data_IF_033816080338
#
_entry.id   IF_033816080338
#
_cell.length_a   1.000
_cell.length_b   1.000
_cell.length_c   1.000
_cell.angle_alpha   90.00
_cell.angle_beta   90.00
_cell.angle_gamma   90.00
#
_symmetry.space_group_name_H-M   'P 1'
#
loop_
_entity.id
_entity.type
_entity.pdbx_description
1 polymer ?
#
# COMPACT_ATOMS: atom_id res chain seq x y z
N UNK A 1 -17.61 36.63 18.59
CA UNK A 1 -16.13 35.83 18.46
C UNK A 1 -16.55 34.69 19.27
N UNK A 2 -17.06 33.70 18.23
CA UNK A 2 -17.42 32.15 19.06
C UNK A 2 -16.35 31.28 18.05
N UNK A 3 -15.03 31.48 18.75
CA UNK A 3 -13.66 30.09 18.37
C UNK A 3 -13.51 29.06 19.38
N UNK A 4 -13.95 27.80 18.52
CA UNK A 4 -12.98 26.88 18.36
C UNK A 4 -12.81 25.84 19.82
N UNK A 5 -13.81 25.78 20.54
CA UNK A 5 -13.81 25.27 21.47
C UNK A 5 -14.69 23.65 20.97
N UNK A 6 -14.26 22.62 19.31
CA UNK A 6 -15.14 21.62 18.95
C UNK A 6 -14.73 20.92 20.66
N UNK A 7 -16.00 20.64 20.90
CA UNK A 7 -15.39 19.76 22.37
C UNK A 7 -15.67 18.41 21.57
N UNK A 8 -14.62 17.44 22.84
CA UNK A 8 -14.34 16.17 22.64
C UNK A 8 -15.41 15.27 21.97
N UNK A 9 -16.15 15.58 23.15
CA UNK A 9 -17.96 15.35 23.21
C UNK A 9 -18.34 15.07 21.56
N UNK A 10 -18.46 16.32 21.10
CA UNK A 10 -18.86 16.32 20.04
C UNK A 10 -18.52 15.44 18.79
N UNK A 11 -17.30 15.47 18.90
CA UNK A 11 -16.36 14.35 18.06
C UNK A 11 -17.04 12.60 18.19
N UNK A 12 -16.77 12.48 19.14
CA UNK A 12 -17.28 11.48 20.41
C UNK A 12 -18.53 10.90 19.97
N UNK A 13 -19.84 11.97 20.06
CA UNK A 13 -20.95 11.50 19.62
C UNK A 13 -20.99 11.39 17.62
N UNK A 14 -20.16 12.33 17.47
CA UNK A 14 -20.46 12.59 15.79
C UNK A 14 -20.47 10.63 15.38
N UNK A 15 -19.11 9.97 16.40
CA UNK A 15 -18.31 9.12 15.79
C UNK A 15 -19.33 7.80 16.31
N UNK A 16 -20.54 8.22 17.10
CA UNK A 16 -21.19 7.12 17.66
C UNK A 16 -22.37 7.05 16.96
N UNK A 17 -22.66 8.49 16.40
CA UNK A 17 -23.68 8.54 15.66
C UNK A 17 -23.48 7.75 13.94
N UNK A 18 -22.11 7.89 13.53
CA UNK A 18 -21.72 7.58 12.47
C UNK A 18 -21.67 5.72 12.57
N UNK A 19 -21.13 4.58 13.31
CA UNK A 19 -21.37 3.69 13.64
C UNK A 19 -22.66 3.30 13.88
N UNK A 20 -23.79 3.94 14.41
CA UNK A 20 -25.18 3.44 14.42
C UNK A 20 -25.96 3.39 13.02
N UNK A 21 -25.18 5.13 12.40
CA UNK A 21 -25.81 4.87 10.87
C UNK A 21 -25.56 3.47 10.66
N UNK A 22 -24.15 3.39 10.01
CA UNK A 22 -23.39 2.52 9.38
C UNK A 22 -23.67 0.88 9.62
N UNK A 23 -24.26 0.49 11.18
CA UNK A 23 -24.43 -0.52 11.78
C UNK A 23 -25.96 -1.08 11.33
N UNK A 24 -26.56 0.03 11.59
CA UNK A 24 -28.07 0.03 11.30
C UNK A 24 -28.44 -0.12 9.48
N UNK A 25 -27.97 0.89 8.60
CA UNK A 25 -28.12 0.92 7.42
C UNK A 25 -27.41 0.05 6.24
N UNK A 26 -25.99 -0.02 6.71
CA UNK A 26 -24.88 -0.62 6.19
C UNK A 26 -24.53 -1.84 6.22
N UNK A 27 -25.35 -3.31 5.63
CA UNK A 27 -24.96 -4.75 6.19
C UNK A 27 -23.63 -4.55 5.19
N UNK A 28 -22.57 -4.59 5.94
CA UNK A 28 -21.41 -4.97 5.11
C UNK A 28 -21.21 -6.49 4.54
N UNK A 29 -22.01 -6.45 3.24
CA UNK A 29 -21.28 -7.64 2.75
C UNK A 29 -20.33 -7.87 2.01
N UNK A 30 -19.38 -8.69 1.77
CA UNK A 30 -17.86 -8.96 0.66
C UNK A 30 -18.70 -8.77 -0.29
N UNK A 31 -18.58 -8.02 -1.45
CA UNK A 31 -18.87 -8.19 -2.86
C UNK A 31 -18.42 -9.12 -3.40
N UNK A 32 -19.51 -9.47 -4.22
CA UNK A 32 -18.81 -10.84 -5.43
C UNK A 32 -18.35 -10.37 -6.29
N UNK A 33 -17.36 -9.81 -6.37
CA UNK A 33 -16.01 -9.38 -7.51
C UNK A 33 -16.01 -9.64 -8.73
N UNK A 34 -16.59 -10.13 -9.17
CA UNK A 34 -16.58 -10.74 -10.77
C UNK A 34 -16.04 -9.44 -11.59
N UNK A 35 -14.75 -9.64 -11.44
CA UNK A 35 -14.69 -8.35 -12.15
C UNK A 35 -14.47 -8.34 -14.12
N UNK A 36 -14.23 -9.34 -14.48
CA UNK A 36 -13.93 -9.89 -15.95
C UNK A 36 -14.83 -10.86 -16.19
N UNK A 37 -15.89 -10.49 -17.40
CA UNK A 37 -16.87 -11.29 -17.81
C UNK A 37 -15.85 -12.47 -19.20
N UNK A 38 -16.53 -13.38 -19.13
CA UNK A 38 -16.51 -14.64 -20.05
C UNK A 38 -16.55 -13.81 -21.19
N UNK A 39 -17.92 -13.58 -21.72
CA UNK A 39 -18.33 -12.95 -22.80
C UNK A 39 -17.92 -11.72 -23.36
N UNK A 40 -16.67 -10.92 -22.78
CA UNK A 40 -16.45 -9.91 -23.46
C UNK A 40 -14.58 -10.74 -23.77
N UNK A 41 -14.89 -11.76 -23.27
CA UNK A 41 -13.48 -12.10 -23.62
C UNK A 41 -13.30 -13.06 -24.69
N UNK A 42 -14.37 -14.08 -24.88
CA UNK A 42 -14.30 -14.74 -26.25
C UNK A 42 -16.22 -14.80 -26.30
N UNK A 43 -16.57 -14.69 -27.57
CA UNK A 43 -18.17 -14.39 -27.92
C UNK A 43 -18.78 -15.49 -28.17
N UNK A 44 -18.34 -16.59 -27.84
CA UNK A 44 -18.63 -18.35 -28.11
C UNK A 44 -19.34 -18.33 -26.33
N UNK A 45 -18.97 -17.57 -25.47
CA UNK A 45 -18.97 -17.87 -24.02
C UNK A 45 -20.42 -17.69 -24.06
N UNK A 46 -21.09 -18.40 -23.80
CA UNK A 46 -22.85 -17.79 -23.59
C UNK A 46 -23.61 -18.65 -22.47
N UNK A 47 -22.96 -19.49 -22.33
CA UNK A 47 -22.95 -20.22 -20.76
C UNK A 47 -22.41 -21.40 -20.83
N UNK A 48 -21.22 -21.78 -19.34
CA UNK A 48 -20.85 -23.22 -19.04
C UNK A 48 -22.03 -23.95 -19.34
N UNK A 49 -21.84 -25.04 -19.35
CA UNK A 49 -22.77 -26.33 -19.29
C UNK A 49 -22.95 -26.37 -18.26
N UNK A 50 -24.04 -27.07 -17.11
CA UNK A 50 -24.25 -27.97 -16.64
C UNK A 50 -23.68 -28.91 -16.46
N UNK A 51 -23.02 -29.90 -17.52
CA UNK A 51 -22.25 -31.04 -17.42
C UNK A 51 -20.60 -30.62 -16.87
N UNK A 52 -20.32 -31.09 -15.50
CA UNK A 52 -19.09 -31.42 -15.04
C UNK A 52 -17.79 -31.76 -15.84
N UNK A 53 -18.04 -31.60 -16.98
CA UNK A 53 -17.36 -32.39 -17.66
C UNK A 53 -15.50 -32.12 -17.85
N UNK A 54 -15.20 -33.60 -17.32
CA UNK A 54 -13.60 -33.71 -16.61
C UNK A 54 -12.64 -33.78 -17.35
N UNK A 55 -13.19 -33.53 -18.90
CA UNK A 55 -12.45 -33.78 -19.94
C UNK A 55 -11.19 -33.06 -20.43
N UNK A 56 -11.58 -31.56 -20.17
CA UNK A 56 -11.02 -30.15 -19.65
C UNK A 56 -9.79 -29.82 -19.00
N UNK A 57 -10.60 -30.56 -17.65
CA UNK A 57 -9.60 -30.18 -16.41
C UNK A 57 -8.30 -31.20 -16.63
N UNK A 58 -8.79 -32.56 -17.40
CA UNK A 58 -7.65 -33.43 -17.70
C UNK A 58 -7.02 -32.95 -18.54
N UNK A 59 -7.39 -32.57 -19.55
CA UNK A 59 -6.78 -31.58 -20.64
C UNK A 59 -5.69 -30.95 -20.12
N UNK A 60 -6.33 -29.96 -18.97
CA UNK A 60 -5.20 -29.02 -18.56
C UNK A 60 -4.02 -29.60 -17.51
N UNK A 61 -4.89 -30.92 -16.91
CA UNK A 61 -4.05 -31.29 -15.56
C UNK A 61 -2.77 -32.15 -16.12
N UNK A 62 -3.07 -33.06 -17.40
CA UNK A 62 -2.32 -34.27 -18.24
C UNK A 62 -1.33 -33.76 -19.86
N UNK A 63 -1.39 -32.38 -19.62
CA UNK A 63 -0.88 -31.43 -21.23
C UNK A 63 0.53 -31.98 -21.48
N UNK A 64 1.19 -32.91 -21.91
CA UNK A 64 2.35 -33.16 -22.13
C UNK A 64 2.14 -32.85 -24.05
N UNK A 65 0.75 -32.56 -24.59
CA UNK A 65 1.05 -31.94 -25.82
C UNK A 65 0.91 -30.49 -26.32
N UNK A 66 1.37 -29.85 -24.81
CA UNK A 66 1.67 -28.47 -25.10
C UNK A 66 2.69 -27.83 -24.95
N UNK A 67 3.83 -28.66 -24.79
CA UNK A 67 5.22 -28.35 -24.88
C UNK A 67 5.53 -28.36 -26.23
N UNK A 68 5.06 -28.89 -27.07
CA UNK A 68 4.99 -29.01 -28.41
C UNK A 68 4.41 -27.58 -29.24
N UNK A 69 3.37 -27.07 -28.47
CA UNK A 69 2.28 -25.86 -29.18
C UNK A 69 3.83 -24.54 -28.89
N UNK A 70 4.07 -24.99 -27.62
CA UNK A 70 5.12 -23.81 -26.86
C UNK A 70 6.24 -23.92 -27.57
N UNK A 71 6.72 -24.84 -28.59
CA UNK A 71 7.82 -25.05 -29.34
C UNK A 71 7.62 -24.45 -30.61
N UNK A 72 6.70 -24.09 -31.22
CA UNK A 72 5.95 -24.05 -32.23
C UNK A 72 5.53 -22.22 -32.57
N UNK A 73 5.17 -21.49 -31.40
CA UNK A 73 4.78 -20.10 -31.24
C UNK A 73 5.81 -19.42 -31.14
N UNK A 74 6.01 -18.92 -32.66
CA UNK A 74 7.23 -17.47 -33.01
C UNK A 74 6.61 -16.11 -32.13
N UNK A 75 5.65 -16.16 -31.12
CA UNK A 75 5.07 -15.18 -31.05
C UNK A 75 5.97 -15.16 -29.08
N UNK A 76 5.93 -13.27 -29.23
CA UNK A 76 6.50 -12.88 -28.12
C UNK A 76 6.87 -13.78 -26.77
N UNK A 77 8.19 -13.97 -26.45
CA UNK A 77 8.49 -14.90 -25.56
C UNK A 77 7.57 -14.35 -23.93
N UNK A 78 7.54 -13.18 -24.02
CA UNK A 78 6.05 -12.60 -22.76
C UNK A 78 4.53 -13.83 -23.21
N UNK A 79 4.37 -13.97 -24.18
CA UNK A 79 3.04 -14.51 -24.46
C UNK A 79 3.55 -16.22 -24.10
N UNK A 80 4.41 -16.78 -24.58
CA UNK A 80 4.85 -18.39 -23.80
C UNK A 80 4.62 -18.48 -22.45
N UNK A 81 5.43 -17.24 -21.60
CA UNK A 81 5.51 -17.74 -20.43
C UNK A 81 4.15 -17.41 -19.54
N UNK A 82 3.54 -16.53 -20.25
CA UNK A 82 1.84 -16.12 -19.49
C UNK A 82 1.15 -17.48 -19.78
N UNK A 83 1.25 -17.98 -21.05
CA UNK A 83 0.44 -18.98 -21.18
C UNK A 83 1.13 -20.23 -20.19
N UNK A 84 2.39 -20.47 -20.28
CA UNK A 84 2.72 -21.62 -19.51
C UNK A 84 1.73 -21.17 -17.49
N UNK A 85 2.10 -19.85 -17.45
CA UNK A 85 1.89 -19.28 -15.88
C UNK A 85 0.36 -19.81 -16.18
N UNK A 86 -0.68 -19.14 -16.62
CA UNK A 86 -1.62 -19.74 -16.69
C UNK A 86 -2.36 -21.28 -16.70
N UNK A 87 -1.97 -22.49 -17.14
CA UNK A 87 -1.68 -23.30 -17.19
C UNK A 87 -0.99 -23.97 -15.78
N UNK A 88 0.00 -23.81 -15.17
CA UNK A 88 0.72 -23.64 -14.01
C UNK A 88 -0.89 -23.50 -12.61
N UNK A 89 -1.21 -22.24 -12.72
CA UNK A 89 -2.16 -21.85 -12.18
C UNK A 89 -3.62 -22.57 -12.20
N UNK A 90 -4.22 -22.70 -13.37
CA UNK A 90 -5.13 -23.93 -13.55
C UNK A 90 -4.76 -25.48 -13.43
N UNK A 91 -4.08 -25.37 -13.48
CA UNK A 91 -3.24 -26.99 -12.93
C UNK A 91 -3.75 -27.39 -11.21
N UNK A 92 -3.00 -26.23 -10.85
CA UNK A 92 -3.10 -26.37 -9.38
C UNK A 92 -4.70 -25.93 -8.94
N UNK A 93 -5.47 -24.86 -9.24
CA UNK A 93 -6.70 -24.87 -8.82
C UNK A 93 -7.37 -26.23 -9.17
N UNK A 94 -7.56 -26.46 -10.72
CA UNK A 94 -8.00 -27.99 -10.71
C UNK A 94 -7.98 -29.54 -9.53
N UNK A 95 -6.61 -29.07 -9.29
CA UNK A 95 -5.93 -30.37 -8.54
C UNK A 95 -7.14 -30.02 -6.99
N UNK A 96 -6.92 -28.51 -6.71
CA UNK A 96 -7.81 -28.52 -5.17
C UNK A 96 -9.60 -28.63 -5.45
N UNK A 97 -9.46 -28.41 -6.72
CA UNK A 97 -11.12 -27.96 -6.67
C UNK A 97 -11.53 -28.96 -8.39
N UNK A 98 -11.95 -30.19 -8.38
CA UNK A 98 -12.32 -30.08 -9.60
C UNK A 98 -14.00 -29.39 -10.60
N UNK A 99 -14.35 -28.55 -9.58
CA UNK A 99 -15.66 -27.66 -9.94
C UNK A 99 -15.38 -26.18 -9.51
N UNK A 100 -14.53 -25.86 -9.54
CA UNK A 100 -13.42 -25.21 -10.38
C UNK A 100 -14.03 -24.03 -11.03
N UNK A 101 -14.07 -24.11 -12.27
CA UNK A 101 -15.41 -23.67 -13.31
C UNK A 101 -16.44 -23.14 -13.03
N UNK A 102 -17.14 -23.69 -12.37
CA UNK A 102 -18.67 -23.43 -12.35
C UNK A 102 -19.00 -23.03 -11.03
N UNK A 103 -20.24 -22.43 -11.02
CA UNK A 103 -20.34 -21.28 -9.86
C UNK A 103 -20.97 -21.52 -8.29
N UNK A 104 -19.94 -21.86 -7.91
CA UNK A 104 -19.94 -22.14 -6.34
C UNK A 104 -19.41 -21.25 -5.41
N UNK A 105 -20.74 -20.27 -4.78
CA UNK A 105 -20.80 -18.95 -3.95
C UNK A 105 -21.36 -19.47 -2.92
N UNK A 106 -20.88 -20.20 -1.57
CA UNK A 106 -21.40 -19.95 -0.30
C UNK A 106 -20.54 -18.71 0.00
N UNK A 107 -20.75 -17.20 0.41
CA UNK A 107 -19.87 -16.28 1.03
C UNK A 107 -19.85 -17.27 2.49
N UNK A 108 -18.62 -17.26 3.06
CA UNK A 108 -17.99 -17.97 4.50
C UNK A 108 -18.60 -16.33 5.37
N UNK A 109 -19.76 -16.56 6.46
CA UNK A 109 -19.95 -15.66 7.17
C UNK A 109 -18.86 -15.40 7.92
N UNK A 110 -18.40 -13.88 8.28
CA UNK A 110 -17.13 -13.73 9.30
C UNK A 110 -18.25 -13.24 10.68
N UNK A 111 -18.32 -14.35 10.94
CA UNK A 111 -18.75 -14.28 12.71
C UNK A 111 -17.52 -13.23 13.49
N UNK A 112 -17.61 -11.65 14.02
CA UNK A 112 -16.71 -11.17 14.87
C UNK A 112 -17.38 -11.83 15.74
N UNK A 113 -16.78 -11.93 17.17
CA UNK A 113 -16.30 -13.03 18.43
C UNK A 113 -17.18 -11.87 19.71
N UNK A 114 -16.93 -10.24 19.52
CA UNK A 114 -16.93 -9.49 20.26
C UNK A 114 -17.26 -8.03 19.75
N UNK A 115 -18.01 -7.18 21.05
CA UNK A 115 -18.84 -6.41 20.53
C UNK A 115 -17.59 -5.49 20.17
N UNK A 116 -16.33 -5.04 20.22
CA UNK A 116 -15.58 -3.69 20.27
C UNK A 116 -15.35 -4.55 18.36
N UNK A 117 -14.93 -5.53 18.26
CA UNK A 117 -14.51 -6.05 17.01
C UNK A 117 -16.06 -6.32 16.07
N UNK A 118 -16.93 -5.78 16.60
CA UNK A 118 -18.56 -5.89 15.92
C UNK A 118 -18.03 -4.47 15.36
N UNK A 119 -18.53 -3.75 16.31
CA UNK A 119 -18.68 -2.07 16.26
C UNK A 119 -17.00 -1.67 15.22
N UNK A 120 -15.94 -1.98 15.74
CA UNK A 120 -14.33 -1.28 14.63
C UNK A 120 -14.87 -2.28 13.03
N UNK A 121 -15.47 -3.35 12.78
CA UNK A 121 -15.86 -4.10 11.59
C UNK A 121 -17.06 -2.91 10.82
N UNK A 122 -17.62 -2.54 11.33
CA UNK A 122 -19.28 -1.89 11.20
C UNK A 122 -18.31 -0.86 10.46
N UNK A 123 -17.16 0.00 11.63
CA UNK A 123 -16.79 1.33 11.19
C UNK A 123 -16.44 1.55 9.79
N UNK A 124 -15.14 0.09 9.73
CA UNK A 124 -14.12 0.10 8.60
C UNK A 124 -14.49 -0.65 7.44
N UNK A 125 -15.32 -1.79 7.41
CA UNK A 125 -15.62 -2.23 6.60
C UNK A 125 -16.87 -2.08 5.56
N UNK A 126 -17.61 -0.89 5.89
CA UNK A 126 -18.41 -0.31 4.99
C UNK A 126 -17.79 0.64 3.92
N UNK A 127 -16.62 1.33 4.28
CA UNK A 127 -16.21 2.53 3.63
C UNK A 127 -15.11 1.51 2.60
N UNK A 128 -14.74 0.23 3.60
CA UNK A 128 -13.57 -0.57 2.89
C UNK A 128 -14.21 -1.04 1.53
N UNK A 129 -14.97 -1.94 1.50
CA UNK A 129 -15.83 -2.42 0.47
C UNK A 129 -16.60 -1.87 -0.08
N UNK A 130 -17.07 -0.22 -0.11
CA UNK A 130 -17.30 0.36 -0.99
C UNK A 130 -16.08 1.20 -2.22
N UNK A 131 -15.22 1.32 -1.24
CA UNK A 131 -13.45 1.54 -1.44
C UNK A 131 -13.21 0.75 -3.19
N UNK A 132 -13.46 -0.61 -2.08
CA UNK A 132 -13.04 -1.98 -2.91
C UNK A 132 -13.65 -2.37 -4.05
N UNK A 133 -15.33 -1.88 -4.38
CA UNK A 133 -16.12 -1.81 -5.17
C UNK A 133 -15.69 -1.00 -6.31
N UNK A 134 -15.57 0.21 -6.25
CA UNK A 134 -15.34 1.46 -6.69
C UNK A 134 -13.97 1.13 -7.49
N UNK A 135 -12.85 0.57 -6.79
CA UNK A 135 -11.63 0.08 -7.61
C UNK A 135 -11.49 -1.10 -8.61
N UNK A 136 -12.31 -2.12 -8.21
CA UNK A 136 -12.91 -3.15 -8.71
C UNK A 136 -13.27 -2.99 -10.26
N UNK A 137 -14.19 -1.59 -9.93
CA UNK A 137 -15.10 -0.80 -11.54
C UNK A 137 -13.83 -0.13 -12.23
N UNK A 138 -12.66 0.56 -11.79
CA UNK A 138 -11.94 1.08 -12.30
C UNK A 138 -11.02 0.24 -12.82
N UNK A 139 -10.69 -0.91 -12.06
CA UNK A 139 -9.95 -1.72 -12.88
C UNK A 139 -10.55 -2.51 -14.40
N UNK A 140 -12.00 -3.12 -13.72
CA UNK A 140 -12.90 -3.55 -14.67
C UNK A 140 -12.56 -2.78 -16.08
N UNK A 141 -13.02 -1.56 -16.21
CA UNK A 141 -13.12 -0.71 -17.51
C UNK A 141 -11.34 -0.75 -18.01
N UNK A 142 -10.51 -0.84 -17.15
CA UNK A 142 -9.11 -0.84 -17.54
C UNK A 142 -8.77 -2.34 -18.57
N UNK A 143 -8.93 -3.12 -17.77
CA UNK A 143 -9.09 -5.01 -18.64
C UNK A 143 -9.75 -4.73 -19.61
N UNK A 144 -11.22 -4.32 -19.74
CA UNK A 144 -11.81 -3.98 -20.72
C UNK A 144 -10.91 -3.23 -21.99
N UNK A 145 -10.47 -1.71 -21.71
CA UNK A 145 -10.24 -1.56 -22.82
C UNK A 145 -8.59 -2.32 -23.30
N UNK A 146 -7.60 -3.13 -22.19
CA UNK A 146 -6.93 -3.67 -22.48
C UNK A 146 -7.20 -5.15 -23.82
N UNK A 147 -8.60 -5.98 -23.46
CA UNK A 147 -9.38 -6.50 -24.17
C UNK A 147 -9.40 -5.53 -25.60
N UNK A 148 -9.87 -4.86 -25.64
CA UNK A 148 -9.74 -4.24 -27.14
C UNK A 148 -8.12 -3.99 -28.19
N UNK A 149 -7.40 -4.25 -26.93
CA UNK A 149 -5.97 -3.89 -27.88
C UNK A 149 -5.10 -5.09 -28.72
N UNK A 150 -4.54 -4.24 -29.66
CA UNK A 150 -3.97 -5.14 -30.15
C UNK A 150 -3.30 -6.16 -29.67
N UNK A 151 -2.47 -6.28 -28.54
CA UNK A 151 -1.53 -7.13 -27.81
C UNK A 151 -2.49 -8.12 -27.46
N UNK A 152 -3.59 -8.13 -26.70
CA UNK A 152 -4.77 -8.79 -26.49
C UNK A 152 -5.09 -10.03 -27.57
N UNK A 153 -5.47 -8.92 -28.61
CA UNK A 153 -6.19 -9.81 -29.95
C UNK A 153 -5.11 -10.74 -30.54
N UNK A 154 -3.44 -10.63 -30.09
CA UNK A 154 -2.36 -11.81 -30.52
C UNK A 154 -2.82 -12.70 -29.85
N UNK A 155 -2.19 -12.33 -28.16
CA UNK A 155 -2.54 -13.35 -26.97
C UNK A 155 -3.90 -14.15 -27.56
N UNK A 156 -5.14 -13.63 -27.65
CA UNK A 156 -6.35 -14.45 -27.19
C UNK A 156 -5.94 -15.41 -28.69
N UNK A 157 -5.37 -15.01 -29.95
CA UNK A 157 -5.46 -16.15 -31.17
C UNK A 157 -4.38 -17.04 -30.46
N UNK A 158 -3.13 -16.94 -29.81
CA UNK A 158 -2.52 -18.04 -29.53
C UNK A 158 -3.11 -18.96 -28.19
N UNK A 159 -3.51 -18.13 -27.56
CA UNK A 159 -4.19 -19.00 -26.20
C UNK A 159 -6.12 -19.95 -26.82
N UNK A 160 -6.49 -18.97 -27.70
CA UNK A 160 -7.38 -19.95 -28.48
C UNK A 160 -7.02 -21.50 -29.44
N UNK A 161 -5.55 -21.33 -29.98
CA UNK A 161 -4.87 -22.32 -30.52
C UNK A 161 -4.56 -22.96 -29.50
N UNK A 162 -4.41 -23.27 -28.00
CA UNK A 162 -4.14 -23.59 -27.24
C UNK A 162 -4.63 -24.48 -26.77
N UNK A 163 -6.30 -24.22 -25.92
CA UNK A 163 -7.11 -24.60 -24.80
C UNK A 163 -8.74 -24.39 -25.55
N UNK A 164 -8.42 -24.18 -27.05
CA UNK A 164 -10.10 -23.54 -27.98
C UNK A 164 -10.73 -22.32 -27.67
N UNK A 165 -11.47 -22.62 -28.67
CA UNK A 165 -12.46 -20.90 -28.53
C UNK A 165 -13.64 -21.44 -27.19
N UNK A 166 -13.90 -22.77 -26.81
CA UNK A 166 -15.03 -22.81 -25.73
C UNK A 166 -15.24 -22.15 -24.57
N UNK A 167 -16.50 -22.48 -24.33
CA UNK A 167 -17.22 -21.55 -23.31
C UNK A 167 -16.38 -21.81 -21.80
N UNK A 168 -15.63 -22.89 -21.45
CA UNK A 168 -14.66 -23.27 -20.55
C UNK A 168 -13.55 -22.31 -20.52
N UNK A 169 -12.83 -22.08 -21.69
CA UNK A 169 -11.20 -21.59 -22.32
C UNK A 169 -11.62 -20.32 -21.95
N UNK A 170 -12.33 -19.62 -22.70
CA UNK A 170 -13.00 -18.31 -21.91
C UNK A 170 -13.46 -18.13 -20.05
N UNK A 171 -14.08 -18.92 -19.80
CA UNK A 171 -14.07 -18.83 -18.59
C UNK A 171 -12.89 -18.73 -17.51
N UNK A 172 -12.22 -19.39 -17.91
CA UNK A 172 -10.38 -19.95 -17.65
C UNK A 172 -9.86 -18.78 -17.50
N UNK A 173 -10.12 -17.95 -18.59
CA UNK A 173 -8.88 -16.60 -18.84
C UNK A 173 -10.01 -15.65 -17.93
N UNK A 174 -11.58 -15.58 -17.91
CA UNK A 174 -11.93 -14.62 -16.89
C UNK A 174 -11.39 -14.60 -15.77
N UNK A 175 -11.05 -15.54 -15.16
CA UNK A 175 -11.43 -16.28 -13.95
C UNK A 175 -9.92 -15.80 -13.36
N UNK A 176 -9.07 -16.14 -13.66
CA UNK A 176 -7.55 -15.86 -14.11
C UNK A 176 -7.09 -14.60 -14.08
N UNK A 177 -7.58 -13.55 -14.39
CA UNK A 177 -7.49 -11.75 -14.90
C UNK A 177 -8.50 -11.86 -13.54
N UNK A 178 -9.65 -12.00 -13.16
CA UNK A 178 -10.65 -11.53 -11.87
C UNK A 178 -9.81 -12.08 -10.93
N UNK A 179 -9.20 -13.11 -10.64
CA UNK A 179 -8.12 -13.42 -9.20
C UNK A 179 -7.21 -12.46 -8.83
N UNK A 180 -6.56 -12.15 -10.15
CA UNK A 180 -5.13 -11.48 -10.40
C UNK A 180 -5.75 -9.75 -10.02
N UNK A 181 -6.95 -9.35 -10.57
CA UNK A 181 -7.34 -7.96 -10.18
C UNK A 181 -8.13 -7.64 -9.38
N UNK A 182 -8.42 -9.34 -8.91
CA UNK A 182 -8.79 -8.99 -6.98
C UNK A 182 -7.82 -8.83 -5.99
N UNK A 183 -6.58 -8.97 -6.41
CA UNK A 183 -5.27 -8.95 -5.43
C UNK A 183 -4.68 -7.88 -5.74
N UNK A 184 -5.04 -7.05 -6.60
CA UNK A 184 -4.49 -5.45 -7.07
C UNK A 184 -5.20 -4.47 -6.24
N UNK A 185 -6.47 -4.83 -5.90
CA UNK A 185 -7.39 -3.65 -5.41
C UNK A 185 -6.79 -3.42 -4.20
N UNK A 186 -6.38 -3.96 -3.00
CA UNK A 186 -5.61 -4.17 -1.52
C UNK A 186 -4.04 -2.86 -1.77
N UNK A 187 -3.41 -3.37 -2.72
CA UNK A 187 -2.25 -2.42 -3.36
C UNK A 187 -2.33 -0.80 -4.19
N UNK A 188 -3.87 -0.92 -4.61
CA UNK A 188 -4.52 -0.07 -5.00
C UNK A 188 -4.81 1.24 -4.31
N UNK A 189 -5.75 0.52 -3.56
CA UNK A 189 -5.78 1.66 -2.25
C UNK A 189 -5.27 2.15 -1.07
N UNK A 190 -4.36 0.91 -0.66
CA UNK A 190 -3.29 1.71 -0.03
C UNK A 190 -2.81 2.99 -1.15
N UNK A 191 -2.05 2.87 -1.93
CA UNK A 191 -1.78 3.96 -3.04
C UNK A 191 -2.53 4.90 -2.77
N UNK A 192 -3.73 4.83 -3.13
CA UNK A 192 -4.81 6.14 -2.77
C UNK A 192 -4.70 6.35 -1.66
N UNK A 193 -5.14 6.02 -0.63
CA UNK A 193 -5.09 5.96 1.05
C UNK A 193 -3.51 7.00 1.20
N UNK A 194 -2.10 6.70 0.50
CA UNK A 194 -1.35 7.50 0.83
C UNK A 194 -1.29 9.00 -0.04
N UNK A 195 -1.63 8.71 -0.74
CA UNK A 195 -1.67 10.07 -2.38
C UNK A 195 -2.66 11.17 -1.29
N UNK A 196 -3.67 10.39 -0.93
CA UNK A 196 -4.79 11.27 0.19
C UNK A 196 -4.11 11.91 1.08
N UNK A 197 -3.31 11.22 1.86
CA UNK A 197 -2.67 11.34 3.20
C UNK A 197 -1.53 12.51 3.19
N UNK A 198 -0.72 12.39 1.44
CA UNK A 198 -0.05 13.10 1.56
C UNK A 198 -0.25 14.87 0.95
N UNK A 199 -1.67 14.62 0.07
CA UNK A 199 -2.45 16.06 -0.28
C UNK A 199 -2.67 16.62 0.76
N UNK A 200 -3.74 16.27 1.49
CA UNK A 200 -4.65 16.45 3.01
C UNK A 200 -3.25 17.16 4.06
N UNK A 201 -1.81 16.62 3.76
CA UNK A 201 -1.09 17.14 5.19
C UNK A 201 -0.92 18.82 5.22
N UNK A 202 -1.04 19.41 3.98
CA UNK A 202 -0.88 21.11 4.11
C UNK A 202 -2.15 21.34 5.76
N UNK A 203 -3.39 20.81 5.76
CA UNK A 203 -4.55 20.92 6.03
C UNK A 203 -4.22 20.11 7.39
N UNK A 204 -3.86 18.54 7.40
CA UNK A 204 -3.84 18.12 9.18
C UNK A 204 -3.00 18.07 9.25
N UNK A 205 -2.09 18.62 9.67
CA UNK A 205 -0.43 18.64 10.19
C UNK A 205 -0.76 19.85 10.76
N UNK A 206 -1.68 20.85 10.88
CA UNK A 206 -2.16 22.20 11.62
C UNK A 206 -2.00 21.41 13.21
N UNK A 207 -3.01 20.64 13.42
CA UNK A 207 -3.34 20.21 14.54
C UNK A 207 -2.06 19.46 15.45
N UNK A 208 -1.15 18.69 14.73
CA UNK A 208 -0.27 18.51 14.98
C UNK A 208 1.17 19.17 15.41
N UNK A 209 0.99 20.53 14.69
CA UNK A 209 1.71 21.47 14.82
C UNK A 209 1.56 22.13 15.95
N UNK A 210 0.14 22.28 16.25
CA UNK A 210 -0.16 23.18 17.71
C UNK A 210 0.07 22.35 18.78
N UNK A 211 -0.28 20.93 18.92
CA UNK A 211 0.69 20.01 19.71
C UNK A 211 1.98 20.21 20.04
N UNK A 212 2.84 20.16 18.87
CA UNK A 212 3.88 20.12 18.89
C UNK A 212 4.93 21.29 19.39
N UNK A 213 4.14 22.43 19.04
CA UNK A 213 4.65 23.78 19.81
C UNK A 213 4.10 23.95 20.90
N UNK A 214 3.35 23.30 21.77
CA UNK A 214 2.27 22.83 22.74
C UNK A 214 3.33 22.37 23.88
N UNK A 215 3.69 21.04 23.52
CA UNK A 215 4.30 20.39 24.50
C UNK A 215 6.16 20.23 24.12
N UNK A 216 6.32 21.14 23.04
CA UNK A 216 7.88 21.27 23.38
C UNK A 216 8.00 22.84 23.69
N UNK A 217 7.69 23.38 23.90
CA UNK A 217 7.76 25.15 24.37
C UNK A 217 8.59 24.95 25.93
N UNK A 218 8.21 24.34 26.53
CA UNK A 218 9.01 24.18 28.13
C UNK A 218 10.54 23.40 27.74
N UNK A 219 10.70 22.83 27.11
CA UNK A 219 12.05 22.36 26.81
C UNK A 219 13.35 22.73 25.34
N UNK A 220 12.53 24.12 24.69
CA UNK A 220 13.60 25.02 24.28
C UNK A 220 13.98 26.69 24.43
N UNK A 221 14.28 26.26 25.66
CA UNK A 221 13.90 27.92 26.07
C UNK A 221 16.18 27.79 25.81
N UNK A 222 16.19 28.39 24.56
CA UNK A 222 17.98 29.00 24.27
C UNK A 222 18.14 28.18 22.60
N UNK A 223 17.13 27.97 22.06
CA UNK A 223 17.25 27.84 21.06
C UNK A 223 16.81 28.78 19.74
N UNK A 224 17.91 29.08 18.82
CA UNK A 224 16.74 29.90 17.41
C UNK A 224 16.03 29.95 17.16
N UNK A 225 15.20 30.78 17.03
CA UNK A 225 13.72 31.35 16.84
C UNK A 225 13.54 30.40 15.05
N UNK A 226 14.63 30.20 14.30
CA UNK A 226 14.61 29.61 12.91
C UNK A 226 14.69 28.18 13.28
N UNK A 227 15.53 28.03 14.34
CA UNK A 227 15.66 26.27 14.86
C UNK A 227 14.22 25.43 15.17
N UNK A 228 13.93 26.51 15.98
CA UNK A 228 12.76 26.37 17.15
C UNK A 228 11.35 26.07 16.07
N UNK A 229 11.43 26.74 14.96
CA UNK A 229 10.10 26.40 13.71
C UNK A 229 10.49 25.41 13.05
N UNK A 230 11.27 25.25 12.63
CA UNK A 230 12.12 23.96 11.84
C UNK A 230 11.51 22.99 12.47
N UNK A 231 12.12 22.63 13.76
CA UNK A 231 11.80 21.44 14.59
C UNK A 231 10.68 21.42 14.90
N UNK A 232 9.87 21.94 14.92
CA UNK A 232 8.36 21.81 15.49
C UNK A 232 7.60 21.56 14.34
N UNK A 233 7.84 22.35 12.52
CA UNK A 233 7.26 21.75 11.68
C UNK A 233 7.80 20.50 11.01
N UNK A 234 9.09 19.46 11.12
CA UNK A 234 9.67 18.51 11.44
C UNK A 234 8.68 17.37 11.46
N UNK A 235 8.67 17.83 12.99
CA UNK A 235 8.32 16.46 14.08
C UNK A 235 6.73 16.84 14.10
N UNK A 236 6.15 17.64 13.60
CA UNK A 236 4.25 17.95 13.30
C UNK A 236 4.28 16.84 11.85
N UNK A 237 5.11 16.92 10.86
CA UNK A 237 4.87 16.09 9.57
C UNK A 237 5.38 14.95 9.90
N UNK A 238 6.34 14.35 10.82
CA UNK A 238 6.79 12.83 11.23
C UNK A 238 5.71 12.10 11.84
N UNK A 239 4.54 13.15 12.98
CA UNK A 239 4.13 12.24 13.91
C UNK A 239 2.65 12.27 13.08
N UNK A 240 2.16 13.47 12.24
CA UNK A 240 0.99 12.72 10.87
C UNK A 240 1.01 11.94 10.33
N UNK A 241 2.26 11.64 9.43
CA UNK A 241 2.94 10.36 8.33
C UNK A 241 2.58 8.89 9.49
N UNK A 242 3.00 8.96 10.55
CA UNK A 242 3.76 8.01 11.07
C UNK A 242 1.97 7.22 12.12
N UNK A 243 1.18 8.80 12.38
CA UNK A 243 -0.23 8.11 13.08
C UNK A 243 -0.90 7.70 12.15
N UNK A 244 -1.26 8.27 10.31
CA UNK A 244 -1.57 7.70 9.55
C UNK A 244 -1.24 6.39 8.86
N UNK A 245 0.12 6.05 9.35
CA UNK A 245 0.48 4.38 8.93
C UNK A 245 -0.54 3.94 10.47
N UNK A 246 -0.20 4.46 11.31
CA UNK A 246 -0.66 3.61 12.78
C UNK A 246 -2.22 3.18 12.55
N UNK A 247 -3.12 4.21 12.32
CA UNK A 247 -4.47 4.08 11.50
C UNK A 247 -4.54 3.44 10.40
N UNK A 248 -3.89 2.88 9.29
CA UNK A 248 -3.90 1.62 8.83
C UNK A 248 -3.74 0.50 8.44
N UNK A 249 -2.43 0.48 9.53
CA UNK A 249 -2.45 -1.02 10.01
C UNK A 249 -3.30 -1.64 10.95
N UNK A 250 -4.30 -0.45 11.96
CA UNK A 250 -4.80 -0.91 12.98
C UNK A 250 -5.85 -0.88 12.05
N UNK A 251 -6.83 -0.40 10.94
CA UNK A 251 -7.87 -1.00 10.05
C UNK A 251 -7.58 -2.09 9.33
N UNK A 252 -6.51 -2.52 8.77
CA UNK A 252 -5.88 -3.88 8.01
C UNK A 252 -5.83 -5.08 9.07
N UNK A 253 -5.43 -4.60 10.42
CA UNK A 253 -5.56 -5.84 11.84
C UNK A 253 -7.04 -6.41 11.62
N UNK A 254 -8.42 -5.16 11.35
CA UNK A 254 -9.48 -4.95 11.81
C UNK A 254 -10.47 -6.46 10.79
N UNK A 255 -9.52 -6.00 9.38
CA UNK A 255 -10.33 -6.46 8.16
C UNK A 255 -9.79 -7.57 7.82
N UNK A 256 -8.37 -7.71 8.06
CA UNK A 256 -7.46 -8.98 7.33
C UNK A 256 -6.99 -9.51 8.37
N UNK A 257 -7.78 -10.97 8.89
CA UNK A 257 -7.27 -11.84 9.53
C UNK A 257 -5.92 -12.68 9.78
N UNK A 258 -5.43 -12.74 8.68
CA UNK A 258 -4.33 -13.18 8.70
C UNK A 258 -3.20 -12.46 8.66
N UNK A 259 -3.66 -11.06 8.95
CA UNK A 259 -2.57 -10.21 8.61
C UNK A 259 -2.18 -9.54 10.12
N UNK A 260 -3.29 -9.67 11.08
CA UNK A 260 -3.91 -9.23 12.37
C UNK A 260 -3.08 -8.76 12.97
N UNK A 261 -2.40 -10.01 13.65
CA UNK A 261 -0.69 -9.83 14.19
C UNK A 261 0.20 -9.05 14.22
N UNK A 262 0.84 -8.95 12.75
CA UNK A 262 2.06 -7.95 12.73
C UNK A 262 1.57 -6.77 12.32
N UNK A 263 0.25 -6.21 11.74
CA UNK A 263 -0.17 -5.07 11.46
C UNK A 263 -0.77 -4.48 13.04
N UNK A 264 -1.18 -5.29 13.89
CA UNK A 264 -1.35 -4.50 15.26
C UNK A 264 0.16 -4.00 16.18
N UNK A 265 1.32 -4.88 15.79
CA UNK A 265 2.23 -4.41 16.58
C UNK A 265 2.63 -3.12 15.53
N UNK A 266 2.69 -3.18 14.45
CA UNK A 266 3.06 -2.04 13.76
C UNK A 266 2.04 -0.89 13.94
N UNK A 267 1.19 -1.20 14.30
CA UNK A 267 0.43 0.37 14.42
C UNK A 267 0.92 0.95 16.33
N UNK A 268 1.40 -0.04 17.02
CA UNK A 268 1.58 0.10 18.08
C UNK A 268 2.82 1.04 17.79
N UNK A 269 3.88 0.18 17.30
CA UNK A 269 4.97 0.69 17.02
C UNK A 269 4.54 2.09 16.30
N UNK A 270 3.90 2.62 15.62
CA UNK A 270 3.64 4.09 14.93
C UNK A 270 2.86 5.25 15.81
N UNK A 271 1.83 4.63 16.38
CA UNK A 271 1.78 5.49 17.85
C UNK A 271 3.01 6.06 18.66
N UNK A 272 3.46 5.02 19.42
CA UNK A 272 4.63 5.32 19.89
C UNK A 272 5.62 5.73 19.09
N UNK A 273 6.36 6.01 18.32
CA UNK A 273 6.91 6.54 17.62
C UNK A 273 6.43 8.28 17.25
N UNK A 274 5.13 7.91 16.95
CA UNK A 274 4.29 9.84 17.03
C UNK A 274 4.31 10.46 18.39
N UNK A 275 3.98 9.63 19.69
CA UNK A 275 4.12 10.01 20.88
C UNK A 275 5.23 10.51 21.14
N UNK A 276 6.69 9.44 20.88
CA UNK A 276 7.92 9.87 21.38
C UNK A 276 8.43 11.31 20.56
N UNK A 277 7.81 11.62 19.20
CA UNK A 277 8.05 12.58 18.67
C UNK A 277 7.38 13.63 18.84
N UNK A 278 6.46 13.87 19.75
CA UNK A 278 5.21 14.91 20.54
C UNK A 278 6.02 15.30 21.40
N UNK A 279 6.57 14.35 22.75
CA UNK A 279 6.46 14.16 23.81
C UNK A 279 8.07 13.67 23.86
N UNK A 280 9.57 14.40 23.42
CA UNK A 280 10.51 14.25 23.95
C UNK A 280 10.94 14.07 25.53
N UNK A 281 10.86 13.20 25.66
CA UNK A 281 10.85 13.30 27.66
C UNK A 281 12.34 12.15 28.02
N UNK A 282 13.16 13.60 28.42
CA UNK A 282 14.62 12.50 29.07
C UNK A 282 14.66 13.55 30.72
N UNK A 283 14.67 12.83 31.55
CA UNK A 283 15.42 13.14 32.22
C UNK A 283 16.45 13.52 32.61
N UNK A 284 17.46 14.97 32.90
CA UNK A 284 18.88 14.70 33.02
C UNK A 284 19.07 14.77 34.84
N UNK A 285 19.38 13.86 35.42
CA UNK A 285 19.76 14.06 36.86
C UNK A 285 21.68 14.90 36.76
N UNK A 286 21.42 16.12 36.95
CA UNK A 286 22.56 17.06 36.95
C UNK A 286 23.07 16.53 39.06
N UNK A 287 24.74 16.59 38.57
CA UNK A 287 25.53 16.27 40.16
C UNK A 287 25.23 17.24 41.45
N UNK A 288 23.93 18.54 41.23
CA UNK A 288 23.66 19.81 41.60
C UNK A 288 22.16 19.29 42.55
N UNK A 289 21.65 18.28 42.25
CA UNK A 289 20.26 17.94 42.45
C UNK A 289 18.74 18.28 41.57
N UNK A 290 18.64 19.04 41.03
CA UNK A 290 18.25 19.52 39.74
C UNK A 290 17.77 18.66 38.30
N UNK A 291 16.79 18.45 38.36
CA UNK A 291 16.13 17.56 37.43
C UNK A 291 15.85 18.78 36.26
N UNK A 292 16.44 18.20 35.05
CA UNK A 292 16.26 19.77 34.19
C UNK A 292 15.57 18.61 33.06
N UNK A 293 14.66 18.67 32.68
CA UNK A 293 13.64 18.31 31.40
C UNK A 293 13.96 19.01 29.71
N UNK A 294 15.24 17.99 29.18
CA UNK A 294 15.34 19.03 27.90
C UNK A 294 15.22 17.97 26.79
N UNK A 295 14.38 18.43 25.53
CA UNK A 295 14.54 17.92 24.59
C UNK A 295 15.91 17.49 23.40
N UNK A 296 15.95 16.45 23.54
CA UNK A 296 17.15 15.65 22.80
C UNK A 296 16.91 15.50 21.74
N UNK A 297 15.87 15.64 21.01
CA UNK A 297 15.37 15.77 19.72
C UNK A 297 15.79 16.82 18.52
N UNK A 298 16.82 16.69 17.85
CA UNK A 298 16.96 17.70 16.72
C UNK A 298 16.53 17.64 15.63
N UNK A 299 16.24 18.68 14.59
CA UNK A 299 15.70 18.17 13.37
C UNK A 299 16.56 17.23 12.39
N UNK A 300 17.55 17.28 12.86
CA UNK A 300 19.25 16.62 12.31
C UNK A 300 18.74 15.09 12.45
N UNK A 301 18.16 14.52 13.79
CA UNK A 301 17.89 13.36 14.72
C UNK A 301 16.22 13.14 13.68
N UNK A 302 15.57 13.90 13.43
CA UNK A 302 14.16 13.37 12.91
C UNK A 302 14.55 13.04 11.33
N UNK A 303 14.85 13.66 10.94
CA UNK A 303 15.75 14.02 9.54
C UNK A 303 16.19 12.57 9.09
N UNK A 304 16.90 12.55 10.15
CA UNK A 304 17.75 10.89 9.67
C UNK A 304 17.24 9.37 9.84
N UNK A 305 16.00 9.70 11.35
CA UNK A 305 15.27 8.59 11.65
C UNK A 305 14.35 8.26 10.01
N UNK A 306 13.43 9.56 9.66
CA UNK A 306 12.62 9.23 8.32
C UNK A 306 13.42 9.16 7.18
N UNK A 307 14.75 9.34 6.81
CA UNK A 307 15.31 8.46 5.89
C UNK A 307 15.91 7.21 5.98
N UNK A 308 16.07 6.78 7.23
CA UNK A 308 16.37 5.42 7.43
C UNK A 308 15.42 4.57 7.31
N UNK A 309 13.72 4.82 7.71
CA UNK A 309 12.21 4.40 7.68
C UNK A 309 12.20 4.75 6.00
N UNK A 310 12.81 5.38 4.92
CA UNK A 310 12.62 5.71 3.92
C UNK A 310 13.41 4.65 3.11
N UNK A 311 14.90 4.35 3.74
CA UNK A 311 15.83 3.28 3.36
C UNK A 311 15.10 2.07 3.48
N UNK A 312 14.72 1.36 4.39
CA UNK A 312 13.89 0.35 4.98
C UNK A 312 12.56 0.28 3.47
N UNK A 313 12.18 0.72 3.44
CA UNK A 313 10.92 0.95 2.87
C UNK A 313 11.13 0.65 1.02
N UNK A 314 12.43 1.37 0.81
CA UNK A 314 12.84 1.42 -0.88
C UNK A 314 14.00 0.00 -0.69
N UNK A 315 14.48 -0.71 0.05
CA UNK A 315 14.66 -1.95 -0.15
C UNK A 315 13.72 -2.96 -0.13
N UNK A 316 12.86 -2.40 1.08
CA UNK A 316 11.37 -3.80 0.63
C UNK A 316 10.72 -3.39 -0.52
N UNK A 317 10.56 -2.61 -1.19
CA UNK A 317 9.76 -1.83 -2.76
C UNK A 317 11.06 -3.24 -3.83
N UNK A 318 12.47 -2.80 -3.50
CA UNK A 318 13.41 -3.23 -4.62
C UNK A 318 13.27 -4.69 -4.77
N UNK A 319 13.25 -5.51 -3.22
CA UNK A 319 12.69 -6.87 -3.35
C UNK A 319 11.64 -7.77 -4.02
N UNK A 320 10.69 -6.67 -3.29
CA UNK A 320 9.20 -7.00 -4.23
C UNK A 320 9.50 -7.42 -5.76
N UNK A 321 9.66 -6.23 -6.48
CA UNK A 321 10.25 -6.40 -8.07
C UNK A 321 11.17 -7.35 -8.19
N UNK A 322 11.95 -7.60 -7.01
CA UNK A 322 13.15 -9.03 -7.48
C UNK A 322 12.60 -9.90 -7.68
N UNK A 323 11.11 -10.26 -6.37
CA UNK A 323 10.84 -11.73 -5.84
C UNK A 323 9.45 -11.73 -6.48
N UNK A 324 8.80 -10.82 -7.65
CA UNK A 324 7.50 -10.59 -7.98
C UNK A 324 7.68 -11.85 -9.31
N UNK A 325 7.02 -12.43 -9.20
CA UNK A 325 7.13 -13.55 -10.69
C UNK A 325 5.51 -13.57 -11.22
N UNK A 326 5.29 -13.75 -12.61
CA UNK A 326 3.98 -13.91 -12.81
C UNK A 326 2.56 -14.62 -12.33
N UNK A 327 3.49 -15.98 -11.31
CA UNK A 327 2.61 -16.76 -11.09
C UNK A 327 2.00 -16.24 -9.17
N UNK A 328 2.92 -15.44 -8.90
CA UNK A 328 2.99 -14.73 -7.35
C UNK A 328 3.34 -13.43 -7.71
N UNK A 329 2.79 -12.24 -7.93
CA UNK A 329 2.72 -10.94 -8.66
C UNK A 329 2.61 -10.05 -7.49
N UNK A 330 3.60 -9.30 -7.31
CA UNK A 330 4.33 -8.47 -6.27
C UNK A 330 3.34 -7.55 -6.22
N UNK A 331 3.04 -6.76 -5.10
CA UNK A 331 2.14 -5.39 -5.39
C UNK A 331 2.57 -4.51 -6.33
N UNK A 332 3.60 -4.15 -6.85
CA UNK A 332 3.91 -2.76 -7.63
C UNK A 332 3.86 -3.73 -9.02
N UNK A 333 3.71 -5.02 -9.45
CA UNK A 333 3.67 -5.87 -10.58
C UNK A 333 2.17 -5.37 -10.82
N UNK A 334 0.96 -5.64 -9.37
CA UNK A 334 -0.37 -5.61 -9.19
C UNK A 334 -0.96 -4.52 -9.34
N UNK A 335 0.03 -2.88 -9.24
CA UNK A 335 -0.11 -1.49 -9.41
C UNK A 335 -0.23 -1.30 -10.50
N UNK A 336 0.81 -1.94 -11.57
CA UNK A 336 1.40 -1.49 -13.00
C UNK A 336 0.13 -2.48 -13.74
N UNK A 337 -0.72 -3.44 -13.45
CA UNK A 337 -1.08 -4.27 -14.41
C UNK A 337 -2.96 -3.78 -13.95
N UNK A 338 -3.29 -3.36 -12.63
CA UNK A 338 -4.25 -2.57 -12.52
C UNK A 338 -4.68 -1.14 -13.18
N UNK A 339 -3.22 -0.46 -13.63
CA UNK A 339 -3.12 0.88 -14.19
C UNK A 339 -3.35 0.21 -15.75
N UNK A 340 -2.98 -0.50 -16.38
CA UNK A 340 -2.84 -0.60 -17.88
C UNK A 340 -3.50 -1.61 -18.18
N UNK A 341 -4.59 -2.40 -17.28
CA UNK A 341 -5.32 -3.19 -17.34
C UNK A 341 -4.96 -4.97 -17.78
N UNK A 342 -3.60 -5.05 -18.39
CA UNK A 342 -2.93 -6.09 -18.02
C UNK A 342 -2.78 -7.07 -17.13
N UNK A 343 -2.96 -7.85 -16.32
CA UNK A 343 -2.92 -8.91 -15.74
C UNK A 343 -2.41 -10.06 -16.68
N UNK A 344 -2.33 -10.21 -17.78
CA UNK A 344 -1.80 -11.48 -18.40
C UNK A 344 -0.39 -11.44 -18.20
N UNK A 345 0.63 -10.43 -18.67
CA UNK A 345 2.12 -10.34 -18.95
C UNK A 345 2.71 -9.87 -17.76
N UNK A 346 3.74 -10.09 -17.30
CA UNK A 346 4.57 -9.64 -16.50
C UNK A 346 5.29 -8.32 -17.41
N UNK A 347 4.68 -6.88 -16.21
CA UNK A 347 5.24 -5.65 -16.40
C UNK A 347 6.95 -5.69 -16.84
N UNK A 348 7.98 -6.22 -17.01
CA UNK A 348 8.93 -5.93 -17.12
C UNK A 348 9.80 -5.23 -17.04
N UNK A 349 9.51 -4.33 -18.36
CA UNK A 349 10.24 -3.04 -18.98
C UNK A 349 9.64 -1.98 -17.73
N UNK A 350 8.48 -2.24 -17.02
CA UNK A 350 7.61 -0.91 -16.22
C UNK A 350 8.46 -1.14 -14.96
N UNK A 351 9.00 -2.76 -14.03
CA UNK A 351 9.94 -2.90 -13.14
C UNK A 351 10.88 -2.01 -13.47
N UNK A 352 11.76 -2.45 -14.28
CA UNK A 352 13.08 -1.86 -14.70
C UNK A 352 12.97 -0.63 -14.52
N UNK A 353 12.08 0.42 -15.38
CA UNK A 353 12.02 1.98 -14.94
C UNK A 353 11.52 2.57 -13.54
N UNK A 354 11.01 1.33 -12.48
CA UNK A 354 10.50 1.84 -11.09
C UNK A 354 11.83 1.45 -10.45
N UNK A 355 12.70 0.59 -10.87
CA UNK A 355 13.89 0.17 -10.10
C UNK A 355 14.37 0.88 -9.87
N UNK A 356 15.04 1.49 -11.53
CA UNK A 356 15.80 2.64 -11.80
C UNK A 356 15.89 4.25 -10.78
N UNK A 357 14.09 4.05 -10.45
CA UNK A 357 14.04 5.56 -10.77
C UNK A 357 13.68 5.48 -9.03
N UNK A 358 13.12 4.17 -8.56
CA UNK A 358 13.81 4.54 -6.56
C UNK A 358 15.67 4.48 -6.83
N UNK A 359 16.03 3.44 -6.89
CA UNK A 359 17.62 3.57 -6.85
C UNK A 359 18.59 5.40 -7.16
N UNK A 360 17.81 5.70 -8.02
CA UNK A 360 18.32 7.00 -8.19
C UNK A 360 17.72 8.21 -7.15
N UNK A 361 16.20 8.28 -6.81
CA UNK A 361 15.84 8.56 -5.62
C UNK A 361 16.38 8.47 -4.21
N UNK A 362 16.78 7.24 -4.14
CA UNK A 362 17.36 7.19 -2.90
C UNK A 362 18.45 7.48 -2.55
N UNK A 363 19.46 7.44 -4.03
CA UNK A 363 20.50 7.92 -3.96
C UNK A 363 20.99 9.31 -3.90
N UNK A 364 19.84 10.22 -4.60
CA UNK A 364 19.92 12.20 -4.72
C UNK A 364 19.50 12.12 -2.92
N UNK A 365 18.78 11.10 -2.36
CA UNK A 365 18.72 11.35 -0.79
C UNK A 365 19.65 11.06 0.27
N UNK A 366 20.40 10.10 -0.35
CA UNK A 366 21.64 9.75 0.47
C UNK A 366 22.73 10.57 0.53
N UNK A 367 23.01 11.43 -0.70
CA UNK A 367 23.85 12.49 -1.29
C UNK A 367 23.43 13.26 -0.04
N UNK A 368 21.93 14.06 0.08
CA UNK A 368 21.33 15.30 0.51
C UNK A 368 21.74 14.65 2.23
N UNK A 369 21.32 13.44 2.84
CA UNK A 369 21.81 13.13 4.23
C UNK A 369 23.28 13.70 4.16
N UNK A 370 24.11 13.15 4.00
CA UNK A 370 25.67 13.25 3.53
C UNK A 370 26.49 14.76 4.26
N UNK A 371 25.10 15.26 3.53
CA UNK A 371 25.91 16.84 2.99
C UNK A 371 25.11 17.44 4.43
N UNK A 372 24.04 17.07 4.99
CA UNK A 372 23.49 17.62 6.53
C UNK A 372 24.35 16.42 7.76
N UNK A 373 25.11 15.86 7.10
CA UNK A 373 26.09 14.72 8.31
C UNK A 373 27.12 16.18 8.09
N UNK A 374 27.54 16.18 7.13
CA UNK A 374 29.14 16.77 6.85
C UNK A 374 29.55 17.98 7.26
N UNK A 375 27.80 18.78 7.27
CA UNK A 375 28.11 19.83 7.80
C UNK A 375 28.34 20.19 9.56
N UNK A 376 29.08 18.98 9.87
CA UNK A 376 29.68 19.51 11.15
C UNK A 376 31.27 20.23 11.13
N UNK A 377 31.34 21.50 11.97
CA UNK A 377 32.89 21.80 12.42
C UNK A 377 33.25 23.07 11.55
N UNK A 378 32.88 23.38 10.42
CA UNK A 378 32.76 24.79 9.76
C UNK A 378 31.75 26.28 10.52
N UNK A 379 32.11 26.27 12.21
CA UNK A 379 32.34 27.24 12.03
C UNK A 379 32.31 28.71 10.99
N UNK A 380 31.44 29.11 10.51
CA UNK A 380 32.04 30.14 9.03
C UNK A 380 33.14 30.31 9.44
N UNK A 381 34.01 30.74 8.40
CA UNK A 381 35.76 31.44 8.73
C UNK A 381 35.18 32.58 9.40
N UNK A 382 34.01 33.38 8.63
CA UNK A 382 33.30 34.51 9.47
C UNK A 382 33.09 34.40 10.70
N UNK A 383 32.29 33.75 10.90
CA UNK A 383 32.20 33.45 12.90
C UNK A 383 33.89 32.99 13.61
N UNK A 384 34.81 31.84 13.11
CA UNK A 384 35.94 32.21 13.67
C UNK A 384 37.16 33.08 13.77
N UNK A 385 36.42 34.19 12.47
CA UNK A 385 37.53 35.24 12.92
C UNK A 385 36.55 36.74 13.08
N UNK A 386 35.41 36.51 13.50
CA UNK A 386 34.65 37.53 14.08
C UNK A 386 34.72 37.11 16.10
N UNK A 387 35.30 36.31 16.19
CA UNK A 387 35.55 35.76 17.71
C UNK A 387 36.67 35.90 17.49
N UNK A 388 37.76 35.83 17.02
CA UNK A 388 39.44 36.41 16.83
C UNK A 388 39.49 37.77 16.63
N UNK A 389 38.75 38.28 16.16
CA UNK A 389 38.85 40.08 16.31
C UNK A 389 38.45 40.22 17.28
N UNK A 390 37.15 39.84 18.29
CA UNK A 390 36.82 40.16 19.11
C UNK A 390 37.61 40.03 20.67
N UNK A 391 39.12 38.52 20.45
CA UNK A 391 39.58 38.63 21.07
C UNK A 391 40.45 39.57 21.02
N UNK A 392 41.23 39.95 19.85
CA UNK A 392 42.54 40.84 19.65
C UNK A 392 41.77 42.16 20.16
N UNK A 393 40.41 42.98 20.10
CA UNK A 393 40.46 43.79 20.48
C UNK A 393 39.95 43.87 22.25
N UNK A 394 40.67 43.21 22.72
CA UNK A 394 40.70 43.68 24.42
C UNK A 394 42.45 43.93 24.72
N UNK A 395 43.38 43.61 23.87
CA UNK A 395 44.76 43.69 24.26
C UNK A 395 45.36 45.46 23.61
#
# INVERSE_FOLDING_TARGET
>A
MVEGKLRFSTIFVAVAALVFSLAYFVKAKEPILQIVSPDKIMSSAVSLPNSTDSKFAEMVMNSSSYAVFLCRSEYSSGNANSLEALRGWAAQQFHNDPRFLHPVILPKATASSTFINSTAYCLFAAPYYFASQAAAGLIGSRVDSYCDSESFRVFKNDFAGLFGGDAEAATLLARYQSDRARTAINPLLSVLLWLLTAFLSPLLVRPFRRAAAFWRAPFMLGNDQNSYRNTISSAAYFAYFVSALGVYYTAQALVVETTAAPSAIAAIVCGAAALYVLFPVKVFVDNDEVLFLRSTITTRSIVISAWLFLSVLSIQMLTWIKQGVLTEPDPISLLISAFTGDFIHDPLTAKRWISTAIALAWSASFVFILKILSRRGTESSREVTKKLAGLGAKH
#
